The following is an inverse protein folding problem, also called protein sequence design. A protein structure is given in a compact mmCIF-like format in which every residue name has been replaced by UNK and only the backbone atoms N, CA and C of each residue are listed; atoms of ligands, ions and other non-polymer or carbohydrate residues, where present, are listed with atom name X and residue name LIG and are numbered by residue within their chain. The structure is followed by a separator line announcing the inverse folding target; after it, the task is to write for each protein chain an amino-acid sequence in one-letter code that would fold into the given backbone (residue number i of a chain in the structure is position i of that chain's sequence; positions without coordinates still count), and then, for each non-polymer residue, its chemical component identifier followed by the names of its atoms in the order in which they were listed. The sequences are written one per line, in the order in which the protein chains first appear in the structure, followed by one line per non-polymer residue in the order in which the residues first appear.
data_IF_599840941963
#
_entry.id   IF_599840941963
#
_cell.length_a   1.000
_cell.length_b   1.000
_cell.length_c   1.000
_cell.angle_alpha   90.00
_cell.angle_beta   90.00
_cell.angle_gamma   90.00
#
_symmetry.space_group_name_H-M   'P 1'
#
loop_
_entity.id
_entity.type
_entity.pdbx_description
1 polymer ?
#
# COMPACT_ATOMS: atom_id res chain seq x y z
N UNK A 1 0.57 21.03 9.21
CA UNK A 1 1.42 19.94 9.39
C UNK A 1 0.96 19.27 10.11
N UNK A 2 -0.42 17.94 9.68
CA UNK A 2 -0.53 17.24 10.91
C UNK A 2 -0.31 15.57 10.46
N UNK A 3 0.46 15.04 9.24
CA UNK A 3 0.71 14.08 9.30
C UNK A 3 2.15 13.93 10.57
N UNK A 4 2.90 14.46 10.90
CA UNK A 4 4.33 14.57 11.59
C UNK A 4 3.43 14.27 12.59
N UNK A 5 2.74 14.68 13.42
CA UNK A 5 2.11 14.90 14.71
C UNK A 5 1.31 13.19 14.62
N UNK A 6 0.60 13.18 14.02
CA UNK A 6 -0.19 11.66 13.95
C UNK A 6 0.59 10.60 13.88
N UNK A 7 1.54 10.55 13.48
CA UNK A 7 2.62 9.63 13.38
C UNK A 7 3.47 9.17 14.14
N UNK A 8 3.91 10.57 15.13
CA UNK A 8 4.37 10.14 16.20
C UNK A 8 3.36 9.80 17.11
N UNK A 9 2.39 10.08 17.19
CA UNK A 9 1.39 9.54 18.57
C UNK A 9 1.24 7.65 18.33
N UNK A 10 1.15 7.71 16.56
CA UNK A 10 1.07 6.37 16.64
C UNK A 10 2.17 5.21 17.07
N UNK A 11 2.80 6.01 16.22
CA UNK A 11 4.34 5.55 17.19
C UNK A 11 4.57 5.42 18.56
N UNK A 12 3.95 6.09 19.01
CA UNK A 12 3.81 6.19 20.48
C UNK A 12 2.93 5.51 21.60
N UNK A 13 2.14 4.79 20.46
CA UNK A 13 0.67 3.94 20.92
C UNK A 13 -0.15 4.56 21.19
N UNK A 14 -0.59 5.99 21.37
CA UNK A 14 -1.24 7.01 21.38
C UNK A 14 -2.55 7.53 20.70
N UNK A 15 -3.01 5.50 20.46
CA UNK A 15 -4.44 5.37 19.29
C UNK A 15 -5.24 6.73 19.30
N UNK A 16 -6.51 6.85 20.68
CA UNK A 16 -7.01 7.43 20.97
C UNK A 16 -7.12 8.90 20.89
N UNK A 17 -5.49 9.34 21.12
CA UNK A 17 -5.47 10.64 21.11
C UNK A 17 -5.14 10.90 19.72
N UNK A 18 -4.58 9.93 18.81
CA UNK A 18 -4.19 10.22 17.68
C UNK A 18 -5.78 10.61 16.36
N UNK A 19 -6.49 9.75 16.85
CA UNK A 19 -8.01 9.64 16.78
C UNK A 19 -8.86 10.85 16.94
N UNK A 20 -8.33 11.67 18.27
CA UNK A 20 -9.44 12.81 18.32
C UNK A 20 -8.76 13.84 17.54
N UNK A 21 -7.44 13.76 17.72
CA UNK A 21 -6.79 14.41 16.78
C UNK A 21 -6.92 14.95 15.65
N UNK A 22 -7.30 13.46 14.86
CA UNK A 22 -7.69 13.37 13.18
C UNK A 22 -9.56 14.04 12.92
N UNK A 23 -10.04 13.70 13.83
CA UNK A 23 -11.60 14.19 13.99
C UNK A 23 -11.41 15.54 14.34
N UNK A 24 -10.85 16.19 14.74
CA UNK A 24 -11.16 17.72 15.21
C UNK A 24 -10.39 18.36 14.45
N UNK A 25 -9.24 18.08 13.64
CA UNK A 25 -8.19 18.55 12.82
C UNK A 25 -8.64 17.91 11.34
N UNK A 26 -9.48 17.76 11.03
CA UNK A 26 -10.23 16.94 9.53
C UNK A 26 -10.02 18.04 8.45
N UNK A 27 -10.48 18.99 9.02
CA UNK A 27 -10.64 20.44 7.70
C UNK A 27 -9.00 20.79 7.11
N UNK A 28 -7.94 20.47 7.70
CA UNK A 28 -6.84 20.08 7.58
C UNK A 28 -6.47 19.61 6.38
N UNK A 29 -6.83 18.21 5.98
CA UNK A 29 -6.42 17.49 4.84
C UNK A 29 -7.15 18.31 3.69
N UNK A 30 -8.28 18.97 3.85
CA UNK A 30 -8.79 19.66 2.78
C UNK A 30 -9.58 18.29 2.04
N UNK A 31 -10.16 19.38 0.83
CA UNK A 31 -11.80 18.70 0.28
C UNK A 31 -10.55 17.67 -0.91
N UNK A 32 -9.40 18.13 -1.48
CA UNK A 32 -8.56 17.05 -2.69
C UNK A 32 -7.82 16.22 -1.73
N UNK A 33 -8.19 15.45 -0.31
CA UNK A 33 -7.66 14.42 0.48
C UNK A 33 -8.41 13.74 1.58
N UNK A 34 -9.75 13.86 0.98
CA UNK A 34 -10.70 12.71 1.82
C UNK A 34 -10.06 11.73 1.26
N UNK A 35 -10.03 10.60 0.49
CA UNK A 35 -9.47 9.62 0.81
C UNK A 35 -8.48 9.20 1.74
N UNK A 36 -6.90 10.24 1.74
CA UNK A 36 -5.75 9.88 2.36
C UNK A 36 -6.48 10.19 4.04
N UNK A 37 -7.39 10.63 4.59
CA UNK A 37 -7.97 10.85 5.68
C UNK A 37 -8.66 9.80 6.00
N UNK A 38 -9.53 8.72 4.81
CA UNK A 38 -10.06 8.04 5.31
C UNK A 38 -9.34 6.77 5.71
N UNK A 39 -8.41 6.85 4.91
CA UNK A 39 -7.26 5.73 5.12
C UNK A 39 -6.36 5.48 5.94
N UNK A 40 -6.07 6.51 6.44
CA UNK A 40 -5.51 7.13 7.56
C UNK A 40 -6.17 6.94 8.87
N UNK A 41 -7.34 7.52 8.64
CA UNK A 41 -8.00 7.40 10.14
C UNK A 41 -8.89 5.66 10.27
N UNK A 42 -9.21 4.77 9.33
CA UNK A 42 -9.10 3.42 9.23
C UNK A 42 -8.08 2.68 9.97
N UNK A 43 -7.04 3.10 9.56
CA UNK A 43 -5.65 1.57 9.64
C UNK A 43 -5.35 2.80 11.01
N UNK A 44 -6.02 3.84 12.03
CA UNK A 44 -5.82 3.87 13.01
C UNK A 44 -6.71 3.33 14.33
N UNK A 45 -8.08 3.18 13.54
CA UNK A 45 -8.64 2.13 14.15
C UNK A 45 -8.63 0.97 14.20
N UNK A 46 -7.74 0.50 12.97
CA UNK A 46 -7.19 -0.72 13.26
C UNK A 46 -6.59 -1.04 14.40
N UNK A 47 -5.52 -0.25 14.83
CA UNK A 47 -4.15 -0.21 15.49
C UNK A 47 -4.74 0.09 16.53
N UNK A 48 -5.85 0.66 17.03
CA UNK A 48 -6.17 0.53 18.37
C UNK A 48 -7.14 -0.05 18.57
N UNK A 49 -7.64 -1.35 18.03
CA UNK A 49 -8.47 -2.85 18.15
C UNK A 49 -10.15 -2.18 17.82
N UNK A 50 -10.20 -1.04 17.15
CA UNK A 50 -11.69 -0.54 17.16
C UNK A 50 -12.10 -1.11 15.84
N UNK A 51 -12.19 -2.48 15.86
CA UNK A 51 -11.99 -3.29 14.19
C UNK A 51 -13.58 -2.99 13.49
N UNK A 52 -14.53 -2.82 13.81
CA UNK A 52 -15.64 -2.49 13.48
C UNK A 52 -16.28 -0.87 13.32
N UNK A 53 -15.51 0.17 13.86
CA UNK A 53 -15.04 1.06 13.04
C UNK A 53 -14.39 1.45 12.03
N UNK A 54 -13.00 0.44 12.35
CA UNK A 54 -12.35 0.77 10.78
C UNK A 54 -12.92 0.21 10.00
N UNK A 55 -13.63 -1.36 9.99
CA UNK A 55 -14.60 -1.61 8.30
C UNK A 55 -15.25 -0.37 7.91
N UNK A 56 -16.11 0.30 8.66
CA UNK A 56 -16.91 1.45 8.24
C UNK A 56 -15.74 2.55 8.18
N UNK A 57 -14.97 2.97 8.54
CA UNK A 57 -14.39 3.87 7.73
C UNK A 57 -13.29 3.37 6.31
N UNK A 58 -13.21 2.36 6.49
CA UNK A 58 -12.11 1.63 5.46
C UNK A 58 -13.55 1.74 3.85
N UNK A 59 -14.29 1.05 3.89
CA UNK A 59 -15.66 1.05 3.21
C UNK A 59 -15.80 2.38 2.69
N UNK A 60 -16.21 3.42 3.44
CA UNK A 60 -15.87 4.65 2.74
C UNK A 60 -15.04 5.22 1.93
N UNK A 61 -13.35 4.36 2.39
CA UNK A 61 -12.46 4.86 0.99
C UNK A 61 -12.63 4.22 0.49
N UNK A 62 -13.14 2.66 0.35
CA UNK A 62 -13.53 2.00 -1.16
C UNK A 62 -13.81 2.72 -1.72
N UNK A 63 -15.78 3.24 -1.79
CA UNK A 63 -16.23 4.14 -2.25
C UNK A 63 -15.88 5.33 -2.75
N UNK A 64 -14.81 5.96 -1.79
CA UNK A 64 -14.02 7.17 -2.64
C UNK A 64 -13.07 6.73 -4.05
N UNK A 65 -12.50 5.64 -3.47
CA UNK A 65 -11.70 5.63 -4.54
C UNK A 65 -12.47 4.78 -6.11
N UNK A 66 -13.06 4.23 -5.84
CA UNK A 66 -14.53 3.94 -6.94
C UNK A 66 -15.03 5.05 -7.70
N UNK A 67 -15.10 6.24 -6.84
CA UNK A 67 -15.58 7.98 -7.58
C UNK A 67 -14.34 8.07 -8.60
N UNK A 68 -13.37 8.37 -7.76
CA UNK A 68 -11.99 8.64 -8.00
C UNK A 68 -11.25 8.07 -9.59
N UNK A 69 -11.68 6.50 -9.21
CA UNK A 69 -11.30 5.91 -10.49
C UNK A 69 -11.95 5.80 -11.91
N UNK A 70 -13.45 5.95 -11.72
CA UNK A 70 -14.78 6.27 -12.85
C UNK A 70 -14.21 7.59 -13.20
N UNK A 71 -14.01 8.64 -12.38
CA UNK A 71 -13.55 10.24 -13.39
C UNK A 71 -11.69 10.13 -13.94
N UNK A 72 -11.29 9.78 -13.32
CA UNK A 72 -10.12 9.14 -14.21
C UNK A 72 -9.63 8.72 -15.30
N UNK A 73 -10.75 7.63 -15.44
CA UNK A 73 -10.81 7.15 -16.66
C UNK A 73 -11.53 7.52 -17.69
N UNK A 74 -12.90 8.54 -17.39
CA UNK A 74 -13.90 9.83 -18.09
C UNK A 74 -12.90 10.51 -18.84
N UNK A 75 -11.97 11.40 -17.77
CA UNK A 75 -11.11 12.45 -18.13
C UNK A 75 -9.67 12.49 -18.37
N UNK A 76 -8.74 11.77 -19.17
CA UNK A 76 -7.88 11.20 -19.00
C UNK A 76 -7.13 12.94 -19.83
N UNK A 77 -7.47 13.24 -20.38
CA UNK A 77 -6.60 14.53 -21.12
C UNK A 77 -6.55 15.79 -19.94
N UNK A 78 -7.63 15.97 -19.12
CA UNK A 78 -7.95 17.56 -18.42
C UNK A 78 -7.35 17.62 -17.17
N UNK A 79 -6.81 15.91 -16.66
CA UNK A 79 -6.24 15.96 -15.49
C UNK A 79 -5.26 16.50 -15.26
N UNK A 80 -4.25 16.03 -16.31
CA UNK A 80 -2.53 16.21 -16.72
C UNK A 80 -2.10 17.00 -16.81
N UNK A 81 -3.40 18.45 -17.12
CA UNK A 81 -2.82 20.03 -16.60
C UNK A 81 -2.36 20.18 -15.59
N UNK A 82 -3.56 20.14 -14.75
CA UNK A 82 -3.35 20.66 -13.16
C UNK A 82 -2.21 19.85 -12.30
N UNK A 83 -1.73 20.95 -11.26
CA UNK A 83 -0.66 20.17 -10.41
C UNK A 83 -0.86 19.31 -9.25
N UNK A 84 -0.61 17.86 -9.65
CA UNK A 84 -0.60 16.25 -9.09
C UNK A 84 -1.12 16.82 -7.56
N UNK A 85 -0.56 17.62 -7.18
CA UNK A 85 -0.55 17.91 -5.78
C UNK A 85 -2.49 18.67 -5.05
N UNK A 86 -2.65 19.62 -5.99
CA UNK A 86 -4.05 20.15 -6.18
C UNK A 86 -5.18 18.94 -6.55
N UNK A 87 -4.83 18.07 -7.41
CA UNK A 87 -5.86 16.94 -8.06
C UNK A 87 -6.29 16.36 -6.54
N UNK A 88 -7.59 15.75 -6.70
CA UNK A 88 -8.10 15.01 -5.54
C UNK A 88 -6.91 13.60 -5.41
N UNK A 89 -6.70 13.08 -4.00
CA UNK A 89 -5.44 12.29 -3.83
C UNK A 89 -6.79 10.97 -4.37
N UNK A 90 -5.74 10.05 -5.42
CA UNK A 90 -6.29 9.12 -5.64
C UNK A 90 -5.51 8.05 -4.51
N UNK A 91 -5.31 8.04 -4.03
CA UNK A 91 -4.12 6.44 -3.43
C UNK A 91 -3.20 6.07 -4.36
N UNK A 92 -2.41 5.26 -4.15
CA UNK A 92 -1.30 4.89 -4.26
C UNK A 92 -2.21 3.16 -4.56
N UNK A 93 -1.38 2.54 -5.55
CA UNK A 93 -1.61 1.22 -6.33
C UNK A 93 -1.80 0.17 -4.43
N UNK A 94 -0.57 -0.02 -4.23
CA UNK A 94 -0.26 -0.98 -2.73
C UNK A 94 -1.54 -0.25 -1.68
N UNK A 95 -1.95 1.24 -1.76
CA UNK A 95 -2.59 1.54 -0.15
C UNK A 95 -4.27 1.08 -0.81
N UNK A 96 -4.69 1.62 -1.81
CA UNK A 96 -5.73 0.27 -2.32
C UNK A 96 -6.32 -0.99 -1.77
N UNK A 97 -5.09 -1.59 -2.62
CA UNK A 97 -5.45 -3.14 -1.98
C UNK A 97 -5.01 -3.23 -0.19
N UNK A 98 -3.97 -2.77 0.60
CA UNK A 98 -4.05 -2.70 1.79
C UNK A 98 -5.44 -2.60 2.46
N UNK A 99 -6.27 -1.64 2.04
CA UNK A 99 -8.06 -1.31 2.82
C UNK A 99 -8.65 -2.82 2.59
N UNK A 100 -8.62 -3.80 1.57
CA UNK A 100 -9.04 -5.04 1.67
C UNK A 100 -8.21 -6.18 2.25
N UNK A 101 -6.87 -5.74 2.10
CA UNK A 101 -6.08 -6.47 3.46
C UNK A 101 -6.69 -6.48 4.87
N UNK A 102 -6.56 -4.88 5.14
CA UNK A 102 -7.04 -4.52 6.73
C UNK A 102 -8.59 -5.34 6.46
N UNK A 103 -9.32 -4.66 6.08
CA UNK A 103 -10.42 -5.47 6.19
C UNK A 103 -11.18 -6.89 6.35
N UNK A 104 -10.29 -7.33 5.74
CA UNK A 104 -10.00 -9.08 5.78
C UNK A 104 -9.23 -9.44 7.51
N UNK A 105 -8.27 -8.69 7.61
CA UNK A 105 -8.13 -8.67 9.00
C UNK A 105 -9.16 -8.69 9.95
N UNK A 106 -9.81 -7.40 10.13
CA UNK A 106 -10.88 -6.94 11.29
C UNK A 106 -11.92 -7.39 10.93
N UNK A 107 -12.29 -8.21 9.90
CA UNK A 107 -13.28 -9.24 9.60
C UNK A 107 -13.03 -10.81 10.93
N UNK A 108 -11.82 -11.24 10.42
CA UNK A 108 -11.29 -12.43 11.28
C UNK A 108 -10.77 -12.06 12.71
N UNK A 109 -10.53 -11.11 12.95
CA UNK A 109 -10.75 -11.07 14.67
C UNK A 109 -12.33 -10.85 15.30
N UNK A 110 -12.52 -10.14 14.27
CA UNK A 110 -14.44 -10.30 14.58
C UNK A 110 -15.49 -11.47 14.46
N UNK A 111 -14.24 -12.66 13.65
CA UNK A 111 -15.21 -14.46 13.84
C UNK A 111 -15.92 -13.97 12.59
N UNK A 112 -15.83 -13.03 11.99
CA UNK A 112 -16.68 -12.98 10.48
C UNK A 112 -15.97 -13.46 9.87
N UNK A 113 -15.49 -14.70 9.23
CA UNK A 113 -14.55 -15.27 8.13
C UNK A 113 -15.04 -15.50 6.74
N UNK A 114 -16.29 -15.67 6.44
CA UNK A 114 -17.36 -15.78 4.98
C UNK A 114 -17.12 -14.06 4.75
N UNK A 115 -16.85 -12.82 5.84
CA UNK A 115 -16.23 -11.34 4.52
C UNK A 115 -15.28 -11.15 4.86
N UNK A 116 -14.90 -11.85 5.81
CA UNK A 116 -12.95 -12.11 5.54
C UNK A 116 -12.05 -12.40 4.40
N UNK A 117 -13.05 -13.64 3.85
CA UNK A 117 -12.77 -14.34 2.67
C UNK A 117 -13.31 -13.56 1.22
N UNK A 118 -14.41 -12.50 1.65
CA UNK A 118 -14.75 -11.58 0.56
C UNK A 118 -13.72 -10.71 0.70
N UNK A 119 -13.46 -9.70 1.33
CA UNK A 119 -12.53 -9.17 1.83
C UNK A 119 -10.58 -9.37 0.83
N UNK A 120 -10.78 -10.40 1.43
CA UNK A 120 -9.29 -11.67 0.30
C UNK A 120 -9.25 -11.59 -0.93
N UNK A 121 -10.57 -12.43 -1.38
CA UNK A 121 -10.73 -12.15 -3.01
C UNK A 121 -10.86 -10.82 -3.61
N UNK A 122 -11.44 -9.86 -3.05
CA UNK A 122 -11.19 -8.42 -3.52
C UNK A 122 -10.23 -7.98 -3.95
N UNK A 123 -9.25 -8.43 -3.43
CA UNK A 123 -7.52 -7.84 -3.24
C UNK A 123 -7.25 -8.63 -5.04
N UNK A 124 -7.81 -9.73 -5.83
CA UNK A 124 -7.60 -9.99 -7.14
C UNK A 124 -7.69 -9.54 -7.82
N UNK A 125 -9.16 -8.33 -7.94
CA UNK A 125 -9.94 -8.09 -8.70
C UNK A 125 -9.65 -6.59 -8.20
N UNK A 126 -9.23 -5.85 -7.27
CA UNK A 126 -8.86 -4.59 -7.09
C UNK A 126 -7.60 -4.34 -7.73
N UNK A 127 -6.43 -5.43 -7.36
CA UNK A 127 -5.08 -6.01 -8.68
C UNK A 127 -5.47 -5.53 -10.00
N UNK A 128 -6.61 -6.92 -10.29
CA UNK A 128 -6.80 -6.74 -12.12
C UNK A 128 -7.22 -4.93 -12.12
N UNK A 129 -8.39 -4.44 -11.58
CA UNK A 129 -9.14 -2.83 -12.31
C UNK A 129 -7.58 -1.98 -12.20
N UNK A 130 -6.74 -2.25 -11.22
CA UNK A 130 -5.51 -1.14 -10.98
C UNK A 130 -4.74 -1.05 -12.60
N UNK A 131 -4.03 -2.83 -12.90
CA UNK A 131 -3.81 -2.92 -13.85
C UNK A 131 -3.67 -3.20 -15.36
N UNK A 132 -5.58 -2.53 -15.10
CA UNK A 132 -6.38 -2.36 -16.25
C UNK A 132 -5.82 -0.79 -16.69
N UNK A 133 -5.34 0.07 -15.91
CA UNK A 133 -5.28 1.07 -16.17
C UNK A 133 -3.90 1.62 -17.18
N UNK A 134 -3.13 0.36 -16.59
CA UNK A 134 -1.36 0.11 -17.44
C UNK A 134 -1.31 -0.09 -18.99
N UNK A 135 -0.72 0.77 -19.57
CA UNK A 135 -0.59 0.18 -21.14
C UNK A 135 0.24 -1.06 -21.22
N UNK A 136 0.23 -1.90 -22.59
CA UNK A 136 0.75 -3.42 -22.16
C UNK A 136 2.81 -3.46 -22.23
N UNK A 137 2.55 -1.80 -22.85
CA UNK A 137 4.53 -1.82 -22.66
C UNK A 137 4.44 -1.08 -21.84
N UNK A 138 3.72 -0.86 -20.66
CA UNK A 138 4.13 -0.10 -19.09
C UNK A 138 3.32 -0.84 -18.29
N UNK A 139 3.35 -2.05 -18.17
CA UNK A 139 2.71 -2.60 -17.11
C UNK A 139 2.93 -2.68 -15.74
N UNK A 140 2.13 -2.57 -14.85
CA UNK A 140 2.30 -2.07 -13.36
C UNK A 140 3.10 -3.84 -12.89
N UNK A 141 3.85 -3.53 -11.97
CA UNK A 141 5.33 -4.61 -11.46
C UNK A 141 4.26 -5.24 -10.63
N UNK A 142 3.31 -4.60 -9.71
CA UNK A 142 2.28 -4.62 -8.56
C UNK A 142 1.03 -5.46 -9.17
N UNK A 143 1.03 -6.70 -9.45
CA UNK A 143 0.09 -7.59 -9.91
C UNK A 143 -0.71 -8.24 -9.52
N UNK A 144 -0.18 -8.75 -8.39
CA UNK A 144 -0.95 -9.93 -6.77
C UNK A 144 -0.03 -9.38 -5.98
N UNK A 145 -0.32 -9.79 -4.74
CA UNK A 145 -0.34 -9.63 -3.20
C UNK A 145 0.39 -10.80 -2.54
N UNK A 146 1.46 -11.23 -1.99
CA UNK A 146 1.90 -12.56 -1.65
C UNK A 146 1.18 -12.91 0.01
N UNK A 147 1.27 -11.39 0.50
CA UNK A 147 0.41 -11.48 1.59
C UNK A 147 -0.81 -11.60 1.91
N UNK A 148 -1.57 -11.28 0.95
CA UNK A 148 -3.46 -11.11 0.75
C UNK A 148 -3.27 -12.64 0.48
N UNK A 149 -2.58 -13.38 -0.28
CA UNK A 149 -2.51 -14.76 -0.27
C UNK A 149 -2.64 -15.50 0.74
N UNK A 150 -1.61 -15.49 1.14
CA UNK A 150 -1.16 -16.21 2.05
C UNK A 150 -2.23 -15.93 3.69
N UNK A 151 -3.12 -14.62 3.82
CA UNK A 151 -4.02 -14.60 4.61
C UNK A 151 -5.31 -15.92 4.41
N UNK A 152 -5.56 -15.62 2.79
CA UNK A 152 -6.29 -16.23 2.03
C UNK A 152 -6.32 -17.70 2.84
N UNK A 153 -5.69 -18.02 2.19
CA UNK A 153 -4.85 -19.51 2.88
C UNK A 153 -5.37 -19.84 4.29
N UNK A 154 -4.95 -19.28 5.24
CA UNK A 154 -4.97 -19.60 6.63
C UNK A 154 -6.80 -19.00 7.04
N UNK A 155 -7.46 -18.36 6.04
CA UNK A 155 -8.66 -18.23 6.54
C UNK A 155 -9.56 -19.46 5.81
N UNK A 156 -9.24 -19.81 4.75
CA UNK A 156 -9.83 -21.45 4.33
C UNK A 156 -9.93 -22.49 4.85
N UNK A 157 -8.14 -22.35 5.36
CA UNK A 157 -8.00 -23.54 6.26
C UNK A 157 -9.05 -23.51 8.06
N UNK A 158 -8.58 -22.11 8.57
CA UNK A 158 -9.98 -21.78 9.73
C UNK A 158 -11.39 -22.33 9.54
N UNK A 159 -11.84 -21.86 8.21
CA UNK A 159 -13.49 -22.54 7.90
C UNK A 159 -13.26 -23.96 8.06
N UNK A 160 -12.12 -24.74 7.46
CA UNK A 160 -12.27 -26.16 7.62
C UNK A 160 -13.59 -27.20 6.86
N UNK A 161 -13.93 -26.58 5.68
CA UNK A 161 -14.50 -27.58 4.51
C UNK A 161 -13.80 -28.27 3.69
N UNK A 162 -13.59 -29.10 3.04
CA UNK A 162 -13.16 -30.13 1.70
C UNK A 162 -12.98 -29.12 0.94
N UNK A 163 -14.02 -28.31 0.92
CA UNK A 163 -14.02 -27.25 -0.47
C UNK A 163 -13.06 -26.01 0.09
N UNK A 164 -12.79 -25.63 0.98
CA UNK A 164 -12.14 -25.07 2.01
C UNK A 164 -10.62 -25.45 2.01
N UNK A 165 -10.16 -26.22 1.92
CA UNK A 165 -9.14 -26.71 2.07
C UNK A 165 -8.21 -27.13 0.75
N UNK A 166 -9.31 -27.35 -0.24
CA UNK A 166 -8.55 -27.36 -1.34
C UNK A 166 -8.10 -25.46 -2.10
N UNK A 167 -9.13 -24.90 -1.56
CA UNK A 167 -9.41 -23.61 -1.95
C UNK A 167 -7.84 -22.88 -1.02
N UNK A 168 -7.60 -22.98 0.06
CA UNK A 168 -6.40 -22.78 1.22
C UNK A 168 -5.32 -23.48 0.29
N UNK A 169 -5.23 -24.63 0.03
CA UNK A 169 -3.73 -25.17 -0.50
C UNK A 169 -3.84 -24.20 -2.19
N UNK A 170 -5.08 -23.96 -2.78
CA UNK A 170 -4.83 -23.04 -4.11
C UNK A 170 -4.22 -21.44 -3.54
N UNK A 171 -4.74 -20.90 -2.41
CA UNK A 171 -4.15 -19.83 -2.11
C UNK A 171 -2.31 -19.88 -1.58
N UNK A 172 -2.62 -20.83 -1.03
CA UNK A 172 -0.73 -21.44 -0.53
C UNK A 172 0.04 -21.17 -1.89
N UNK A 173 -0.41 -22.15 -2.47
CA UNK A 173 0.37 -22.10 -4.04
C UNK A 173 0.67 -20.94 -4.88
N UNK A 174 -0.16 -20.08 -5.02
CA UNK A 174 0.04 -18.61 -5.57
C UNK A 174 0.12 -17.88 -4.58
N UNK A 175 0.08 -18.06 -3.43
CA UNK A 175 1.49 -17.27 -2.28
C UNK A 175 2.73 -17.65 -2.48
N UNK A 176 3.28 -19.07 -2.61
CA UNK A 176 4.59 -18.99 -3.00
C UNK A 176 4.80 -18.41 -3.91
N UNK A 177 4.25 -18.95 -4.99
CA UNK A 177 4.39 -18.08 -6.89
C UNK A 177 5.18 -16.92 -6.69
N UNK A 178 3.82 -15.81 -5.90
CA UNK A 178 4.08 -14.70 -5.54
C UNK A 178 5.12 -14.12 -4.91
N UNK A 179 5.52 -14.78 -3.31
CA UNK A 179 7.07 -14.92 -2.91
C UNK A 179 8.16 -14.94 -4.25
N UNK A 180 7.88 -15.88 -4.68
CA UNK A 180 8.76 -16.34 -5.97
C UNK A 180 9.39 -15.47 -6.77
N UNK A 181 8.44 -14.55 -7.08
CA UNK A 181 8.62 -13.95 -8.24
C UNK A 181 9.42 -12.35 -8.01
N UNK A 182 10.68 -12.42 -6.84
CA UNK A 182 11.17 -11.49 -6.25
C UNK A 182 10.83 -10.21 -6.32
N UNK A 183 9.82 -9.37 -6.73
CA UNK A 183 9.32 -8.61 -6.35
C UNK A 183 8.92 -8.15 -4.99
N UNK A 184 8.93 -8.50 -4.20
CA UNK A 184 8.78 -8.30 -2.38
C UNK A 184 9.82 -8.21 -2.10
N UNK A 185 11.27 -9.01 -2.52
CA UNK A 185 12.66 -9.40 -1.93
C UNK A 185 12.32 -9.61 -0.20
N UNK A 186 11.10 -10.76 -0.44
CA UNK A 186 11.10 -10.83 1.05
C UNK A 186 11.24 -12.41 0.41
N UNK A 187 11.56 -13.88 1.60
CA UNK A 187 11.59 -14.67 1.90
C UNK A 187 10.39 -15.24 1.90
N UNK A 188 10.46 -16.65 0.94
CA UNK A 188 9.09 -17.18 1.59
C UNK A 188 8.98 -17.55 3.21
N UNK A 189 8.08 -17.25 3.71
CA UNK A 189 7.85 -17.34 5.39
C UNK A 189 7.45 -18.44 5.69
N UNK A 190 7.97 -19.31 6.80
CA UNK A 190 7.96 -20.71 7.22
C UNK A 190 6.47 -21.35 7.10
N UNK A 191 5.87 -20.03 7.86
CA UNK A 191 4.44 -20.73 8.31
C UNK A 191 3.60 -21.04 6.58
N UNK A 192 3.99 -20.18 5.62
CA UNK A 192 3.62 -20.32 3.78
C UNK A 192 4.46 -21.78 3.59
N UNK A 193 5.54 -22.28 4.00
CA UNK A 193 6.10 -23.26 3.80
C UNK A 193 5.08 -24.53 4.91
N UNK A 194 4.99 -24.46 5.38
CA UNK A 194 4.66 -25.74 6.72
C UNK A 194 2.55 -25.90 6.62
N UNK A 195 2.36 -24.63 6.19
CA UNK A 195 1.00 -24.66 5.70
C UNK A 195 0.87 -25.61 4.06
N UNK A 196 1.42 -24.86 3.70
CA UNK A 196 1.54 -25.66 2.09
C UNK A 196 1.56 -27.22 1.89
N UNK A 197 2.45 -27.53 3.13
CA UNK A 197 2.69 -28.51 3.04
C UNK A 197 2.27 -29.47 3.49
N UNK A 198 1.07 -28.97 5.14
CA UNK A 198 0.46 -29.55 5.32
C UNK A 198 -0.90 -29.96 4.58
N UNK A 199 -1.41 -28.64 3.50
CA UNK A 199 -2.60 -28.58 2.80
C UNK A 199 -1.90 -30.01 1.66
N UNK A 200 -1.23 -29.69 1.19
CA UNK A 200 -0.58 -30.49 -0.08
C UNK A 200 -0.17 -31.71 0.20
N UNK A 201 0.00 -32.47 1.86
CA UNK A 201 -0.25 -33.64 2.27
C UNK A 201 -1.40 -34.31 2.14
N UNK A 202 -3.06 -33.44 2.41
CA UNK A 202 -4.61 -33.46 1.86
C UNK A 202 -4.72 -33.68 0.58
N UNK A 203 -3.69 -33.34 -0.27
CA UNK A 203 -4.62 -32.96 -2.03
C UNK A 203 -3.72 -33.80 -2.31
N UNK A 204 -2.70 -34.45 -2.21
CA UNK A 204 -1.76 -35.79 -2.72
C UNK A 204 -0.41 -35.99 -2.80
N UNK A 205 0.41 -36.96 -2.90
CA UNK A 205 1.49 -37.28 -2.51
C UNK A 205 2.53 -36.61 -3.85
N UNK A 206 1.66 -36.40 -5.71
CA UNK A 206 2.26 -35.32 -6.16
C UNK A 206 3.12 -34.36 -5.62
N UNK A 207 1.78 -33.33 -4.93
CA UNK A 207 1.24 -32.23 -4.68
C UNK A 207 2.60 -31.92 -3.97
N UNK A 208 2.28 -33.05 -2.69
CA UNK A 208 3.69 -33.19 -1.13
C UNK A 208 4.86 -33.29 -2.13
N UNK A 209 5.31 -34.19 -2.56
CA UNK A 209 6.62 -34.45 -3.25
C UNK A 209 7.12 -32.86 -3.95
N UNK A 210 6.29 -32.40 -4.54
CA UNK A 210 6.32 -30.90 -5.53
C UNK A 210 7.60 -29.89 -4.25
N UNK A 211 6.41 -29.48 -3.32
CA UNK A 211 6.78 -28.52 -2.26
C UNK A 211 7.88 -29.28 -1.23
N UNK A 212 8.35 -30.43 -1.09
CA UNK A 212 8.85 -31.18 0.07
C UNK A 212 10.48 -31.07 -0.82
N UNK A 213 10.38 -31.23 -2.67
CA UNK A 213 11.32 -31.16 -3.00
C UNK A 213 11.90 -29.62 -3.20
N UNK A 214 11.29 -28.54 -3.09
CA UNK A 214 11.38 -27.04 -3.35
C UNK A 214 12.21 -26.85 -1.90
N UNK A 215 11.37 -27.20 -0.83
CA UNK A 215 11.60 -26.28 0.52
C UNK A 215 12.63 -27.09 1.53
N UNK A 216 13.02 -28.47 1.12
CA UNK A 216 13.55 -29.67 2.07
C UNK A 216 12.84 -30.51 3.45
N UNK A 217 13.56 -30.75 4.37
CA UNK A 217 13.42 -31.30 5.83
C UNK A 217 12.52 -30.32 6.38
N UNK A 218 11.26 -29.34 5.90
CA UNK A 218 10.64 -28.25 7.05
C UNK A 218 9.78 -28.81 7.54
N UNK A 219 9.72 -28.83 9.24
CA UNK A 219 8.79 -29.50 10.00
C UNK A 219 7.83 -28.81 9.77
N UNK A 220 6.62 -29.79 9.95
CA UNK A 220 5.26 -28.93 9.34
C UNK A 220 4.21 -30.00 10.57
N UNK A 221 2.98 -29.70 11.09
CA UNK A 221 2.13 -30.42 11.65
C UNK A 221 1.20 -30.37 10.64
N UNK A 222 0.41 -31.88 10.24
CA UNK A 222 -0.58 -32.23 9.17
C UNK A 222 -1.63 -31.42 10.12
N UNK A 223 -2.28 -31.40 8.74
CA UNK A 223 -4.02 -31.01 9.31
C UNK A 223 -5.15 -31.36 9.95
N UNK A 224 -4.49 -32.98 9.82
CA UNK A 224 -5.13 -33.61 10.96
C UNK A 224 -4.97 -33.94 12.57
N UNK A 225 -3.75 -33.03 12.54
CA UNK A 225 -3.23 -32.98 13.97
C UNK A 225 -3.06 -31.91 14.49
N UNK A 226 -3.66 -30.77 13.18
CA UNK A 226 -3.99 -29.54 14.24
C UNK A 226 -5.20 -29.35 14.04
N UNK A 227 -5.68 -29.80 13.46
CA UNK A 227 -7.75 -30.01 14.09
C UNK A 227 -7.56 -30.61 15.52
N UNK A 228 -7.07 -31.04 16.17
CA UNK A 228 -6.55 -31.86 17.58
C UNK A 228 -6.34 -30.45 18.57
N UNK A 229 -5.76 -29.17 18.12
CA UNK A 229 -5.14 -28.34 18.86
C UNK A 229 -6.00 -27.00 18.40
N UNK A 230 -5.31 -26.01 19.35
CA UNK A 230 -5.39 -24.45 18.84
C UNK A 230 -4.17 -23.75 17.92
N UNK A 231 -5.30 -22.94 17.01
CA UNK A 231 -3.91 -22.15 16.50
C UNK A 231 -3.79 -20.74 16.77
N UNK A 232 -2.87 -20.35 16.95
CA UNK A 232 -2.84 -18.80 17.03
C UNK A 232 -2.03 -18.22 16.54
N UNK A 233 -2.30 -17.45 14.81
CA UNK A 233 -1.74 -16.43 14.18
C UNK A 233 -1.43 -15.26 14.64
N UNK A 234 -0.16 -14.17 15.17
CA UNK A 234 -0.28 -12.99 15.52
C UNK A 234 0.56 -12.24 14.16
N UNK A 235 -0.29 -10.73 14.05
CA UNK A 235 -0.19 -10.32 12.95
C UNK A 235 0.74 -8.87 13.98
N UNK A 236 1.48 -8.27 13.44
CA UNK A 236 2.53 -7.10 14.44
C UNK A 236 2.69 -6.32 12.98
N UNK A 237 2.17 -5.32 13.38
CA UNK A 237 2.56 -3.85 12.08
C UNK A 237 3.62 -3.41 13.36
N UNK A 238 4.73 -3.19 12.28
CA UNK A 238 6.27 -2.63 12.81
C UNK A 238 6.66 -1.74 11.63
N UNK A 239 6.76 -0.35 11.88
CA UNK A 239 7.35 1.02 11.61
C UNK A 239 6.01 1.49 10.48
N UNK A 240 6.96 2.67 10.28
CA UNK A 240 6.58 3.89 8.94
C UNK A 240 6.03 3.31 7.63
N UNK A 241 5.19 3.80 6.27
CA UNK A 241 5.74 4.14 4.83
C UNK A 241 6.88 4.94 4.61
N UNK A 242 7.56 4.80 3.87
CA UNK A 242 8.56 5.11 3.18
C UNK A 242 7.44 7.19 2.88
N UNK A 243 8.22 7.98 2.78
CA UNK A 243 7.74 9.25 2.14
C UNK A 243 8.26 9.67 1.29
N UNK A 244 7.42 10.38 0.63
CA UNK A 244 8.16 10.88 -1.30
C UNK A 244 8.35 11.87 -0.52
N UNK A 245 9.49 12.53 -1.06
CA UNK A 245 10.09 13.55 -1.41
C UNK A 245 10.15 14.00 -2.83
N UNK A 246 10.18 15.56 -3.21
CA UNK A 246 10.35 16.34 -4.11
C UNK A 246 11.54 16.26 -4.89
N UNK A 247 11.75 15.53 -6.29
CA UNK A 247 12.73 15.98 -7.00
C UNK A 247 12.68 17.07 -7.87
N UNK A 248 13.20 18.25 -7.88
CA UNK A 248 13.07 19.08 -8.83
C UNK A 248 14.11 19.21 -9.04
N UNK A 249 14.39 19.52 -10.81
CA UNK A 249 15.21 19.77 -11.92
C UNK A 249 14.78 21.25 -12.25
N UNK A 250 15.58 22.34 -12.03
CA UNK A 250 15.17 23.62 -13.40
C UNK A 250 16.05 23.44 -14.20
N UNK A 251 15.07 23.55 -15.19
CA UNK A 251 15.83 23.86 -16.69
C UNK A 251 15.47 25.57 -17.13
N UNK A 252 16.90 25.66 -17.71
CA UNK A 252 16.68 27.17 -17.76
C UNK A 252 16.55 27.13 -19.69
N UNK A 253 15.46 28.12 -19.77
CA UNK A 253 15.67 27.73 -21.48
C UNK A 253 16.29 28.80 -22.63
N UNK A 254 16.71 28.95 -24.07
CA UNK A 254 17.61 29.76 -24.53
C UNK A 254 16.79 31.28 -24.24
N UNK A 255 15.58 31.06 -24.21
CA UNK A 255 14.79 32.19 -24.32
C UNK A 255 14.21 33.30 -22.60
N UNK A 256 15.03 32.67 -21.92
CA UNK A 256 15.00 33.70 -20.32
C UNK A 256 14.17 32.71 -19.51
N UNK A 257 13.40 31.56 -19.59
CA UNK A 257 12.30 31.18 -18.82
C UNK A 257 13.38 29.97 -17.92
N UNK A 258 12.73 30.39 -17.26
CA UNK A 258 13.46 28.76 -16.04
C UNK A 258 12.05 28.11 -15.99
N UNK A 259 12.09 27.05 -16.61
CA UNK A 259 11.18 25.46 -16.50
C UNK A 259 11.40 24.99 -15.62
N UNK A 260 10.18 23.97 -14.36
CA UNK A 260 11.11 23.59 -13.48
C UNK A 260 10.28 21.88 -13.61
N UNK A 261 10.74 20.25 -13.79
CA UNK A 261 10.39 19.35 -13.70
C UNK A 261 10.50 18.80 -12.43
N UNK A 262 9.67 18.75 -12.25
CA UNK A 262 9.24 18.26 -10.50
C UNK A 262 8.56 16.66 -10.16
N UNK A 263 9.03 15.43 -10.07
CA UNK A 263 8.91 14.21 -9.53
C UNK A 263 9.00 13.62 -8.11
N UNK A 264 7.59 12.81 -7.96
CA UNK A 264 8.06 12.22 -6.69
C UNK A 264 9.23 11.43 -6.52
N UNK A 265 9.67 11.15 -5.78
CA UNK A 265 10.56 9.66 -5.16
C UNK A 265 10.58 9.18 -4.01
N UNK A 266 10.39 8.15 -2.80
CA UNK A 266 10.61 7.59 -1.69
C UNK A 266 12.20 7.71 -1.48
N UNK A 267 12.04 8.07 0.02
CA UNK A 267 13.11 7.90 0.66
C UNK A 267 13.17 6.50 1.62
N UNK A 268 13.59 5.30 1.34
CA UNK A 268 14.11 4.26 2.36
C UNK A 268 13.99 4.76 4.03
N UNK A 269 13.11 3.93 4.20
CA UNK A 269 13.25 4.21 5.63
C UNK A 269 13.92 3.32 6.54
N UNK A 270 14.67 2.99 7.48
CA UNK A 270 15.20 1.96 8.38
C UNK A 270 14.49 1.89 9.46
N UNK A 271 13.82 0.94 9.95
CA UNK A 271 13.22 0.39 11.92
C UNK A 271 14.05 -0.68 11.65
N UNK A 272 14.50 -0.43 13.57
CA UNK A 272 14.25 -1.35 14.00
C UNK A 272 13.61 -1.35 15.36
N UNK A 273 13.21 -2.59 16.06
CA UNK A 273 13.97 -3.58 16.11
C UNK A 273 13.64 -4.65 14.60
N UNK A 274 13.81 -5.29 13.95
CA UNK A 274 13.60 -5.57 12.57
C UNK A 274 12.92 -6.93 12.96
N UNK A 275 13.06 -7.74 14.22
CA UNK A 275 12.14 -9.00 14.40
C UNK A 275 11.94 -8.91 16.02
N UNK A 276 10.68 -9.49 16.16
CA UNK A 276 10.49 -9.18 17.63
C UNK A 276 10.36 -10.96 17.99
N UNK A 277 9.89 -11.07 19.32
CA UNK A 277 9.52 -12.72 19.89
C UNK A 277 8.61 -12.77 20.47
N UNK A 278 7.67 -13.84 20.77
CA UNK A 278 6.68 -13.98 21.59
C UNK A 278 6.94 -14.89 22.21
N UNK A 279 6.07 -14.96 23.10
CA UNK A 279 6.48 -16.07 24.21
C UNK A 279 5.06 -16.41 24.75
N UNK A 280 4.64 -17.63 24.57
CA UNK A 280 3.51 -18.26 25.14
C UNK A 280 3.18 -19.61 25.99
N UNK A 281 2.88 -19.16 27.37
CA UNK A 281 3.49 -19.94 28.96
C UNK A 281 1.83 -20.45 28.74
N UNK A 282 2.03 -21.94 28.61
CA UNK A 282 1.24 -22.87 29.33
C UNK A 282 0.51 -22.35 30.74
N UNK A 283 -0.75 -22.21 30.80
CA UNK A 283 -1.19 -21.70 32.14
C UNK A 283 -0.80 -23.21 33.39
N UNK A 284 -1.72 -24.34 32.50
CA UNK A 284 -1.53 -25.34 33.72
C UNK A 284 0.15 -26.04 34.14
N UNK A 285 0.85 -26.10 32.70
CA UNK A 285 2.29 -26.34 32.96
C UNK A 285 3.36 -25.58 33.38
N UNK A 286 3.19 -24.37 32.91
CA UNK A 286 4.37 -23.60 32.49
C UNK A 286 5.34 -23.83 31.54
N UNK A 287 4.54 -24.98 30.72
CA UNK A 287 5.33 -25.02 29.28
C UNK A 287 5.95 -23.85 28.97
N UNK A 288 6.61 -23.51 28.21
CA UNK A 288 6.56 -22.03 27.49
C UNK A 288 7.24 -22.42 26.01
N UNK A 289 6.65 -21.53 25.45
CA UNK A 289 6.80 -21.43 23.48
C UNK A 289 7.49 -20.38 23.01
N UNK A 290 8.66 -20.56 22.39
CA UNK A 290 8.60 -18.76 22.04
C UNK A 290 8.80 -19.29 20.39
N UNK A 291 8.69 -17.86 19.36
CA UNK A 291 8.04 -18.07 18.37
C UNK A 291 8.68 -16.37 17.73
N UNK A 292 9.98 -16.58 16.70
CA UNK A 292 10.42 -15.46 16.07
C UNK A 292 9.30 -15.04 15.02
N UNK A 293 9.38 -13.42 14.95
CA UNK A 293 8.60 -12.95 14.24
C UNK A 293 9.34 -13.07 12.95
N UNK A 294 8.47 -13.08 11.51
CA UNK A 294 9.34 -13.18 10.43
C UNK A 294 8.38 -11.86 9.36
N UNK A 295 9.21 -11.67 8.42
CA UNK A 295 8.77 -10.24 7.41
C UNK A 295 7.86 -11.31 6.27
N UNK A 296 6.21 -11.00 6.71
CA UNK A 296 5.66 -11.12 5.12
C UNK A 296 5.27 -10.35 4.28
N UNK A 297 5.37 -9.06 4.42
CA UNK A 297 5.10 -8.16 3.41
C UNK A 297 6.03 -6.81 3.71
N UNK A 298 6.22 -6.06 2.94
CA UNK A 298 7.30 -5.18 2.57
C UNK A 298 6.74 -3.82 1.83
N UNK A 299 5.78 -3.38 2.48
CA UNK A 299 4.80 -2.42 2.14
C UNK A 299 5.79 -1.10 1.86
N UNK A 300 7.46 -0.72 2.14
CA UNK A 300 7.78 -0.02 1.61
C UNK A 300 8.70 -0.12 0.28
N UNK A 301 8.89 -1.49 -0.05
CA UNK A 301 9.52 -2.49 -0.87
C UNK A 301 8.42 -2.12 -1.90
N UNK A 302 6.74 -2.80 -1.83
CA UNK A 302 5.85 -2.22 -2.71
C UNK A 302 5.85 -1.32 -3.40
N UNK A 303 6.36 0.37 -2.29
CA UNK A 303 5.89 1.45 -2.48
C UNK A 303 6.87 1.94 -3.78
N UNK A 304 8.34 1.58 -3.19
CA UNK A 304 9.16 2.23 -3.81
C UNK A 304 9.26 1.19 -5.75
N UNK A 305 9.19 -0.01 -5.26
CA UNK A 305 9.26 -0.58 -6.29
C UNK A 305 8.26 -0.18 -7.74
N UNK A 306 6.69 -0.01 -7.27
CA UNK A 306 5.58 0.43 -8.03
C UNK A 306 5.85 1.88 -8.26
N UNK A 307 6.20 2.62 -7.58
CA UNK A 307 7.18 4.01 -8.01
C UNK A 307 8.16 4.27 -9.13
N UNK A 308 8.92 3.13 -9.00
CA UNK A 308 9.77 3.00 -9.72
C UNK A 308 9.39 2.35 -11.29
N UNK A 309 8.81 1.44 -11.56
CA UNK A 309 8.05 0.89 -12.62
C UNK A 309 7.39 2.17 -13.43
N UNK A 310 6.51 2.74 -13.15
CA UNK A 310 6.04 3.83 -13.37
C UNK A 310 6.49 5.43 -13.84
N UNK A 311 7.75 5.32 -13.21
CA UNK A 311 8.87 6.44 -13.21
C UNK A 311 8.43 7.55 -14.19
N UNK A 312 8.81 6.67 -15.54
CA UNK A 312 9.12 7.23 -16.97
C UNK A 312 8.00 7.76 -16.49
N UNK A 313 6.85 7.23 -16.81
CA UNK A 313 5.13 8.04 -16.87
C UNK A 313 5.23 9.07 -15.87
N UNK A 314 5.70 9.08 -15.08
CA UNK A 314 5.19 10.53 -13.71
C UNK A 314 6.43 11.29 -14.57
N UNK A 315 7.85 11.30 -15.36
CA UNK A 315 8.50 11.87 -15.28
C UNK A 315 8.01 12.64 -17.25
N UNK A 316 7.26 12.11 -17.87
CA UNK A 316 6.61 12.36 -18.86
C UNK A 316 5.69 13.36 -18.79
N UNK A 317 4.30 12.62 -17.55
CA UNK A 317 3.51 13.52 -16.87
C UNK A 317 4.49 15.06 -16.88
N UNK A 318 5.21 14.92 -15.50
CA UNK A 318 5.67 16.35 -14.92
C UNK A 318 6.57 16.95 -16.47
N UNK A 319 7.06 16.63 -17.41
CA UNK A 319 7.89 17.49 -18.38
C UNK A 319 5.97 17.99 -19.30
N UNK A 320 5.58 17.45 -19.61
CA UNK A 320 4.10 17.88 -20.53
C UNK A 320 3.36 19.02 -19.95
N UNK A 321 3.58 19.07 -18.21
CA UNK A 321 2.46 19.90 -17.75
C UNK A 321 4.21 21.17 -17.42
N UNK A 322 5.28 21.01 -17.23
CA UNK A 322 5.79 21.84 -17.16
C UNK A 322 6.03 22.97 -18.69
N UNK A 323 5.65 22.27 -20.05
CA UNK A 323 5.96 22.99 -20.85
C UNK A 323 4.91 23.10 -21.31
N UNK A 324 3.08 22.34 -21.14
CA UNK A 324 1.79 23.53 -20.87
C UNK A 324 2.23 24.76 -19.92
N UNK A 325 2.86 24.97 -18.95
CA UNK A 325 2.83 26.26 -18.63
C UNK A 325 3.77 27.19 -19.14
N UNK A 326 4.83 26.89 -19.55
CA UNK A 326 5.89 27.56 -20.20
C UNK A 326 5.27 28.23 -21.23
N UNK A 327 4.70 27.22 -21.84
CA UNK A 327 4.32 28.21 -23.22
C UNK A 327 3.00 28.55 -22.75
N UNK A 328 1.94 28.82 -21.79
CA UNK A 328 0.79 29.67 -21.18
C UNK A 328 1.29 31.23 -21.09
N UNK A 329 2.83 30.83 -20.26
CA UNK A 329 3.85 31.84 -20.05
C UNK A 329 4.28 32.89 -20.96
N UNK A 330 4.72 32.05 -22.01
CA UNK A 330 4.91 32.98 -23.08
C UNK A 330 4.07 33.59 -23.58
N UNK A 331 2.76 33.09 -24.14
CA UNK A 331 1.51 33.68 -24.76
C UNK A 331 1.39 35.08 -24.22
N UNK A 332 0.89 34.74 -22.44
CA UNK A 332 1.24 35.93 -21.43
C UNK A 332 2.29 36.96 -21.48
N UNK A 333 3.85 36.44 -21.73
CA UNK A 333 4.51 38.05 -22.46
C UNK A 333 4.25 38.44 -23.09
N UNK A 334 4.09 37.60 -24.29
CA UNK A 334 3.78 38.43 -25.53
C UNK A 334 2.68 39.36 -25.37
N UNK A 335 1.39 39.14 -25.38
CA UNK A 335 0.35 39.67 -24.54
C UNK A 335 0.43 41.28 -24.46
N UNK A 336 1.66 40.87 -23.13
CA UNK A 336 1.73 42.01 -22.09
C UNK A 336 3.04 43.11 -22.93
N UNK A 337 3.89 42.32 -23.60
CA UNK A 337 4.55 42.94 -24.45
C UNK A 337 4.05 44.01 -25.53
N UNK A 338 3.01 43.74 -26.30
CA UNK A 338 2.15 44.04 -27.45
C UNK A 338 1.36 45.57 -26.47
N UNK A 339 0.88 45.15 -25.42
CA UNK A 339 -0.52 46.13 -24.68
C UNK A 339 0.54 47.09 -24.12
N UNK A 340 1.64 46.58 -23.27
CA UNK A 340 1.64 47.26 -22.19
C UNK A 340 3.68 47.87 -22.48
N UNK A 341 4.39 46.59 -23.47
CA UNK A 341 5.58 47.33 -23.75
C UNK A 341 6.51 46.58 -23.00
N UNK A 342 7.77 46.16 -23.90
CA UNK A 342 8.93 45.23 -23.65
C UNK A 342 9.49 45.05 -21.98
N UNK A 343 9.60 46.49 -21.37
CA UNK A 343 9.81 46.49 -20.14
C UNK A 343 8.97 45.86 -19.20
N UNK A 344 7.95 45.76 -19.27
CA UNK A 344 6.77 44.91 -18.51
C UNK A 344 6.51 43.43 -18.43
N UNK A 345 6.76 43.31 -19.87
CA UNK A 345 7.04 42.14 -20.51
C UNK A 345 8.19 40.87 -19.75
N UNK A 346 9.79 41.90 -19.32
CA UNK A 346 10.74 41.53 -18.98
C UNK A 346 10.72 41.31 -17.17
N UNK A 347 9.42 41.99 -17.01
CA UNK A 347 9.49 42.02 -15.29
C UNK A 347 8.39 40.79 -15.13
N UNK A 348 7.15 40.31 -16.31
CA UNK A 348 6.32 39.53 -15.55
C UNK A 348 6.97 38.33 -16.14
N UNK A 349 8.51 38.18 -16.99
CA UNK A 349 8.96 37.09 -17.09
C UNK A 349 9.47 36.54 -15.78
N UNK A 350 10.48 37.31 -15.12
CA UNK A 350 11.02 37.41 -13.91
C UNK A 350 9.95 36.95 -13.10
N UNK A 351 9.13 37.41 -12.88
CA UNK A 351 8.18 37.05 -11.77
C UNK A 351 7.35 35.39 -11.91
N UNK A 352 7.23 35.52 -13.36
CA UNK A 352 6.70 33.99 -13.58
C UNK A 352 7.62 32.65 -13.65
N UNK A 353 9.20 33.32 -13.81
CA UNK A 353 9.66 32.32 -13.15
C UNK A 353 9.92 31.86 -12.06
N UNK A 354 9.82 32.90 -10.95
CA UNK A 354 10.37 32.38 -9.92
C UNK A 354 8.30 31.77 -9.12
N UNK A 355 7.27 32.32 -9.93
CA UNK A 355 6.71 31.49 -9.50
C UNK A 355 6.33 29.80 -10.12
N UNK A 356 7.19 30.08 -11.77
CA UNK A 356 7.29 28.42 -11.62
C UNK A 356 7.87 27.48 -10.74
N UNK A 357 8.93 27.76 -10.20
CA UNK A 357 10.16 27.45 -9.52
C UNK A 357 8.85 27.25 -8.20
N UNK A 358 8.11 27.94 -7.48
CA UNK A 358 7.45 27.84 -6.14
C UNK A 358 6.00 26.77 -6.40
N UNK A 359 5.33 27.21 -7.91
CA UNK A 359 4.03 26.60 -8.16
C UNK A 359 4.18 25.01 -8.50
N UNK A 360 5.73 24.44 -8.92
CA UNK A 360 5.38 23.03 -9.45
C UNK A 360 6.00 22.48 -8.77
N UNK A 361 4.64 21.57 -7.98
CA UNK A 361 5.17 20.74 -6.55
C UNK A 361 4.35 19.25 -7.32
N UNK A 362 5.42 18.11 -7.23
CA UNK A 362 5.04 16.90 -7.57
C UNK A 362 3.53 16.47 -6.34
N UNK A 363 2.79 15.33 -6.46
CA UNK A 363 2.02 14.59 -5.62
C UNK A 363 3.00 14.14 -4.57
N UNK A 364 3.17 14.61 -2.85
CA UNK A 364 4.03 14.09 -2.22
C UNK A 364 2.69 13.09 -1.06
N UNK A 365 1.50 12.87 -1.18
CA UNK A 365 0.48 12.82 -0.34
C UNK A 365 0.68 10.91 -0.70
N UNK A 366 1.37 10.49 0.50
CA UNK A 366 1.00 8.69 1.41
C UNK A 366 1.29 8.65 2.39
N UNK A 367 0.67 7.82 3.12
CA UNK A 367 0.94 7.77 4.53
C UNK A 367 0.46 6.35 5.00
N UNK A 368 1.39 5.27 4.39
CA UNK A 368 1.16 4.30 4.43
C UNK A 368 1.61 3.60 6.16
N UNK A 369 1.24 2.57 6.64
CA UNK A 369 1.96 1.86 8.07
C UNK A 369 2.45 0.60 7.64
N UNK A 370 3.43 -0.14 8.08
CA UNK A 370 4.22 -1.40 7.86
C UNK A 370 3.57 -2.34 8.47
N UNK A 371 3.37 -3.66 7.54
CA UNK A 371 2.74 -5.09 8.20
C UNK A 371 3.57 -5.77 8.32
N UNK A 372 4.07 -6.67 9.46
CA UNK A 372 4.50 -7.66 9.81
C UNK A 372 4.10 -8.85 10.40
N UNK A 373 4.10 -10.30 10.22
CA UNK A 373 3.25 -11.21 10.35
C UNK A 373 4.08 -12.01 11.68
N UNK A 374 3.37 -12.77 12.60
CA UNK A 374 3.99 -13.72 12.98
C UNK A 374 2.82 -15.25 13.10
N UNK A 375 3.83 -16.13 13.56
CA UNK A 375 3.33 -17.64 13.31
C UNK A 375 2.85 -18.49 14.27
N UNK A 376 1.44 -19.14 13.93
CA UNK A 376 0.88 -20.09 14.74
C UNK A 376 1.18 -20.33 15.72
N UNK A 377 0.89 -20.28 17.04
CA UNK A 377 1.26 -21.66 18.09
C UNK A 377 -0.08 -22.63 18.23
N UNK A 378 0.48 -23.71 17.90
CA UNK A 378 -0.18 -24.98 18.01
C UNK A 378 -0.28 -24.89 19.51
N UNK A 379 -1.06 -24.80 20.20
CA UNK A 379 -1.58 -25.52 21.83
C UNK A 379 -1.26 -26.81 22.01
#
# INVERSE_FOLDING_TARGET
MIAPQINSLVVAQQYDYALHQMRHNKENYGPQNELLYQLDYGMVLHLAGEYQNSVVELEKAKKIYDQLYTVSVTNQASTWLINDNKAPYRGEDFERVTINIIQALNFAVLGDFEKALVEARDVDWRLKLINQQYKEDQQNVYRQDAFARLLMGIMYEAEGSLSDLNDAYISYAKAVEAYSDGYYDVPIPLVLKENILAAAEVMGREEFDLYHEEFGDVPFISLKERAKKAEVYVIHHQGLSPVKHPVKIPIPLPNGFITQLAFPAYHQRTYEPKAGKFEATAVDSGINRFVKTEQATAIDRIAIQSLNSRKLRVIAKAALRSGAKHMAARALEAQIEEGVGETTGNAFRYVSNLYNIVSEQPDLKVRGKHCLLKFALHG
#
